data_IF_978555003125
#
_entry.id   IF_978555003125
#
_cell.length_a   1.000
_cell.length_b   1.000
_cell.length_c   1.000
_cell.angle_alpha   90.00
_cell.angle_beta   90.00
_cell.angle_gamma   90.00
#
_symmetry.space_group_name_H-M   'P 1'
#
loop_
_entity.id
_entity.type
_entity.pdbx_description
1 polymer ?
#
# COMPACT_ATOMS: atom_id res chain seq x y z
N UNK A 1 46.33 28.63 29.18
CA UNK A 1 45.93 29.19 27.78
C UNK A 1 45.46 28.43 27.04
N UNK A 2 44.14 28.22 26.90
CA UNK A 2 44.29 26.66 25.79
C UNK A 2 42.84 26.87 25.14
N UNK A 3 42.79 27.93 24.40
CA UNK A 3 41.80 28.55 23.33
C UNK A 3 41.70 27.83 22.46
N UNK A 4 40.46 26.89 21.90
CA UNK A 4 40.48 25.94 20.76
C UNK A 4 39.43 25.56 21.13
N UNK A 5 38.42 26.84 20.01
CA UNK A 5 37.08 26.78 19.99
C UNK A 5 36.61 25.04 18.98
N UNK A 6 35.90 24.41 19.20
CA UNK A 6 35.57 23.42 18.26
C UNK A 6 34.73 23.84 17.17
N UNK A 7 35.62 22.96 15.77
CA UNK A 7 35.16 23.64 14.83
C UNK A 7 33.96 22.47 14.66
N UNK A 8 32.29 23.49 14.02
CA UNK A 8 31.45 22.58 13.87
C UNK A 8 31.49 22.46 12.14
N UNK A 9 32.16 20.82 11.76
CA UNK A 9 31.84 20.45 10.29
C UNK A 9 30.53 20.39 9.98
N UNK A 10 30.30 21.86 9.31
CA UNK A 10 29.54 21.70 8.33
C UNK A 10 29.18 20.91 7.29
N UNK A 11 28.11 19.91 7.88
CA UNK A 11 27.96 18.70 6.69
C UNK A 11 27.38 19.37 5.49
N UNK A 12 28.29 19.15 4.06
CA UNK A 12 27.53 19.55 3.33
C UNK A 12 26.64 18.46 2.80
N UNK A 13 25.62 18.66 2.27
CA UNK A 13 24.41 17.69 1.35
C UNK A 13 24.99 17.76 0.17
N UNK A 14 25.36 16.87 -0.14
CA UNK A 14 25.81 17.15 -2.07
C UNK A 14 24.52 16.61 -2.16
N UNK A 15 23.62 17.04 -3.01
CA UNK A 15 22.81 16.87 -4.62
C UNK A 15 22.93 15.63 -4.79
N UNK A 16 22.19 14.38 -4.22
CA UNK A 16 22.65 13.34 -5.40
C UNK A 16 21.70 13.36 -6.52
N UNK A 17 21.70 13.30 -7.42
CA UNK A 17 20.66 13.13 -8.54
C UNK A 17 20.75 11.39 -8.50
N UNK A 18 19.16 11.16 -8.53
CA UNK A 18 18.93 9.49 -8.45
C UNK A 18 18.76 8.91 -9.95
N UNK A 19 18.82 8.07 -10.18
CA UNK A 19 18.93 7.67 -12.04
C UNK A 19 17.79 6.79 -11.81
N UNK A 20 16.67 7.36 -13.08
CA UNK A 20 16.24 6.43 -13.24
C UNK A 20 16.33 4.48 -13.01
N UNK A 21 15.20 3.83 -12.24
CA UNK A 21 14.94 2.09 -12.15
C UNK A 21 16.13 2.23 -10.78
N UNK A 22 16.45 3.71 -9.99
CA UNK A 22 17.12 3.61 -8.96
C UNK A 22 16.71 2.45 -7.75
N UNK A 23 15.33 2.63 -7.71
CA UNK A 23 13.90 1.59 -6.41
C UNK A 23 13.30 0.14 -7.56
N UNK A 24 13.70 -0.59 -7.29
CA UNK A 24 13.30 -1.94 -7.80
C UNK A 24 12.30 -2.84 -6.68
N UNK A 25 11.15 -2.78 -7.01
CA UNK A 25 10.41 -3.46 -5.86
C UNK A 25 9.08 -4.65 -6.83
N UNK A 26 9.49 -6.41 -6.81
CA UNK A 26 8.69 -7.26 -6.38
C UNK A 26 7.79 -7.59 -5.68
N UNK A 27 6.85 -8.17 -6.22
CA UNK A 27 5.54 -8.43 -4.93
C UNK A 27 4.25 -9.04 -5.75
N UNK A 28 3.06 -8.74 -5.47
CA UNK A 28 1.72 -9.48 -6.07
C UNK A 28 1.70 -8.03 -6.20
N UNK A 29 1.00 -7.74 -7.65
CA UNK A 29 0.49 -6.92 -7.65
C UNK A 29 -1.25 -7.01 -7.97
N UNK A 30 -2.03 -6.26 -7.62
CA UNK A 30 -3.70 -6.79 -7.36
C UNK A 30 -4.25 -5.53 -8.10
N UNK A 31 -4.93 -5.33 -8.47
CA UNK A 31 -6.56 -4.76 -8.17
C UNK A 31 -7.26 -4.73 -7.19
N UNK A 32 -7.52 -3.70 -6.66
CA UNK A 32 -8.40 -3.23 -5.50
C UNK A 32 -9.66 -2.90 -5.88
N UNK A 33 -10.45 -3.32 -5.41
CA UNK A 33 -11.82 -3.42 -5.58
C UNK A 33 -12.17 -2.97 -4.21
N UNK A 34 -12.80 -1.33 -3.81
CA UNK A 34 -13.02 -0.97 -2.23
C UNK A 34 -14.51 -0.40 -2.63
N UNK A 35 -15.27 -0.45 -1.42
CA UNK A 35 -16.45 -0.05 -1.37
C UNK A 35 -16.91 -0.06 0.26
N UNK A 36 -17.80 0.78 0.34
CA UNK A 36 -18.83 0.60 1.88
C UNK A 36 -19.97 -0.12 1.51
N UNK A 37 -19.27 -1.15 2.86
CA UNK A 37 -20.29 -2.31 2.96
C UNK A 37 -21.15 -2.16 4.05
N UNK A 38 -22.12 -2.84 4.63
CA UNK A 38 -22.80 -2.99 6.17
C UNK A 38 -22.10 -4.75 6.80
N UNK A 39 -22.51 -4.60 7.70
CA UNK A 39 -22.47 -5.68 8.77
C UNK A 39 -22.38 -7.23 7.44
N UNK A 40 -23.68 -7.09 7.26
CA UNK A 40 -24.88 -8.49 6.75
C UNK A 40 -23.40 -9.07 5.54
N UNK A 41 -23.51 -7.90 4.84
CA UNK A 41 -22.20 -8.17 4.07
C UNK A 41 -21.40 -9.23 4.64
N UNK A 42 -20.29 -8.44 5.42
CA UNK A 42 -18.89 -9.31 5.63
C UNK A 42 -20.23 -10.68 6.62
N UNK A 43 -20.88 -10.60 7.19
CA UNK A 43 -21.15 -11.66 8.19
C UNK A 43 -21.44 -12.85 6.57
N UNK A 44 -22.02 -12.79 5.65
CA UNK A 44 -22.17 -13.65 4.67
C UNK A 44 -21.36 -14.03 4.07
N UNK A 45 -19.94 -13.33 3.80
CA UNK A 45 -18.55 -14.72 3.54
C UNK A 45 -17.85 -14.53 4.71
N UNK A 46 -18.08 -14.63 5.92
CA UNK A 46 -17.44 -14.53 7.25
C UNK A 46 -16.49 -13.75 7.32
N UNK A 47 -16.29 -12.72 7.12
CA UNK A 47 -15.35 -11.87 6.94
C UNK A 47 -15.48 -10.95 8.36
N UNK A 48 -13.96 -10.87 9.39
CA UNK A 48 -14.06 -9.90 10.49
C UNK A 48 -13.75 -8.82 10.07
N UNK A 49 -13.95 -8.11 10.46
CA UNK A 49 -14.17 -6.19 10.69
C UNK A 49 -12.07 -6.16 10.69
N UNK A 50 -11.04 -5.52 9.89
CA UNK A 50 -10.23 -5.55 9.86
C UNK A 50 -9.03 -6.74 9.06
N UNK A 51 -9.78 -8.05 8.73
CA UNK A 51 -9.09 -8.79 8.07
C UNK A 51 -8.42 -8.71 7.27
N UNK A 52 -7.07 -9.50 7.08
CA UNK A 52 -6.89 -9.79 5.64
C UNK A 52 -6.29 -11.14 5.18
N UNK A 53 -7.27 -11.68 4.36
CA UNK A 53 -7.21 -13.27 4.12
C UNK A 53 -6.76 -13.29 2.50
N UNK A 54 -6.59 -14.49 2.16
CA UNK A 54 -6.83 -15.13 0.93
C UNK A 54 -8.31 -15.69 0.79
N UNK A 55 -8.99 -15.43 -0.31
CA UNK A 55 -10.09 -16.20 -0.84
C UNK A 55 -10.04 -17.61 -0.92
N UNK A 56 -10.83 -17.91 -0.09
CA UNK A 56 -11.25 -19.72 -0.51
C UNK A 56 -12.63 -19.37 -1.88
N UNK A 57 -12.84 -20.77 -1.72
CA UNK A 57 -14.11 -21.36 -2.59
C UNK A 57 -15.49 -20.39 -1.93
N UNK A 58 -15.61 -20.01 -0.87
CA UNK A 58 -16.69 -19.26 -0.30
C UNK A 58 -16.43 -18.12 -1.10
N UNK A 59 -15.59 -17.34 -1.00
CA UNK A 59 -15.05 -15.87 -1.33
C UNK A 59 -15.08 -15.51 -2.94
N UNK A 60 -15.34 -16.55 -3.97
CA UNK A 60 -15.54 -16.32 -5.56
C UNK A 60 -16.40 -15.67 -5.57
N UNK A 61 -17.56 -15.46 -5.43
CA UNK A 61 -19.05 -14.80 -5.44
C UNK A 61 -18.69 -13.15 -5.24
N UNK A 62 -18.04 -12.89 -4.26
CA UNK A 62 -17.89 -11.56 -3.49
C UNK A 62 -17.32 -10.52 -4.44
N UNK A 63 -16.78 -11.01 -5.26
CA UNK A 63 -16.42 -9.72 -6.22
C UNK A 63 -17.27 -9.38 -6.93
N UNK A 64 -17.97 -10.33 -7.62
CA UNK A 64 -19.47 -10.07 -8.74
C UNK A 64 -20.45 -9.43 -7.86
N UNK A 65 -20.70 -9.71 -6.59
CA UNK A 65 -21.96 -9.04 -5.66
C UNK A 65 -21.49 -7.57 -5.37
N UNK A 66 -20.24 -7.36 -4.74
CA UNK A 66 -19.40 -6.48 -4.52
C UNK A 66 -19.80 -5.50 -5.31
N UNK A 67 -19.51 -5.17 -6.57
CA UNK A 67 -20.06 -4.26 -7.90
C UNK A 67 -21.00 -4.49 -8.40
N UNK A 68 -21.53 -5.32 -8.29
CA UNK A 68 -23.29 -4.91 -8.69
C UNK A 68 -24.23 -4.11 -7.58
N UNK A 69 -23.86 -4.34 -6.32
CA UNK A 69 -24.60 -3.98 -4.89
C UNK A 69 -24.14 -2.54 -4.61
N UNK A 70 -23.08 -2.42 -5.08
CA UNK A 70 -22.23 -0.96 -4.11
C UNK A 70 -21.67 -0.35 -5.36
N UNK A 71 -21.35 0.88 -4.96
CA UNK A 71 -20.70 2.18 -5.59
C UNK A 71 -19.06 1.46 -5.26
N UNK A 72 -18.07 0.71 -6.39
CA UNK A 72 -17.04 0.57 -5.97
C UNK A 72 -16.03 2.00 -6.61
N UNK A 73 -14.76 1.70 -6.30
CA UNK A 73 -13.54 2.37 -6.77
C UNK A 73 -12.63 1.59 -6.68
N UNK A 74 -12.03 1.57 -7.92
CA UNK A 74 -10.85 0.72 -8.26
C UNK A 74 -9.41 1.68 -8.34
N UNK A 75 -8.60 0.78 -8.01
CA UNK A 75 -6.70 1.22 -7.60
C UNK A 75 -6.08 0.11 -7.98
N UNK A 76 -4.84 0.71 -8.60
CA UNK A 76 -3.65 -0.49 -8.81
C UNK A 76 -3.21 -0.84 -7.04
N UNK A 77 -3.05 -2.18 -6.73
CA UNK A 77 -2.71 -2.10 -4.86
C UNK A 77 -2.03 -2.89 -5.45
N UNK A 78 -1.85 -3.91 -4.07
CA UNK A 78 -0.53 -4.47 -3.67
C UNK A 78 0.41 -4.52 -2.90
N UNK A 79 0.54 -4.78 -1.49
CA UNK A 79 1.37 -3.91 -0.81
C UNK A 79 2.58 -3.77 -1.52
N UNK A 80 3.84 -4.21 -1.96
CA UNK A 80 4.75 -3.48 -3.09
C UNK A 80 5.01 -2.48 -3.64
N UNK A 81 3.66 -2.64 -4.32
CA UNK A 81 3.23 -1.40 -5.29
C UNK A 81 2.73 -0.28 -4.70
N UNK A 82 2.51 -0.49 -3.79
CA UNK A 82 1.51 1.03 -2.51
C UNK A 82 2.42 1.17 -2.43
N UNK A 83 4.19 0.41 -1.72
CA UNK A 83 5.10 0.95 -1.16
C UNK A 83 6.01 1.56 -2.49
N UNK A 84 6.49 1.24 -3.53
CA UNK A 84 7.08 1.56 -4.60
C UNK A 84 6.31 3.31 -5.21
N UNK A 85 5.17 3.04 -5.21
CA UNK A 85 4.40 3.97 -5.90
C UNK A 85 4.94 5.21 -5.45
N UNK A 86 4.85 5.17 -3.86
CA UNK A 86 5.06 6.24 -3.42
C UNK A 86 6.30 6.80 -2.75
N UNK A 87 7.08 5.78 -2.69
CA UNK A 87 8.97 6.03 -2.69
C UNK A 87 9.25 6.66 -3.71
N UNK A 88 8.73 6.50 -5.27
CA UNK A 88 9.13 6.85 -6.37
C UNK A 88 8.65 8.34 -7.09
#
# INVERSE_FOLDING_TARGET
>A
MATGEPKIKKIKLEEKTVNQNALFGMGNPLLDICAVVDKDFLDKYGLKPNDQILAEEKHKKLFEDLVKKSKVEYHAGGATQNAVKIAQ
#
